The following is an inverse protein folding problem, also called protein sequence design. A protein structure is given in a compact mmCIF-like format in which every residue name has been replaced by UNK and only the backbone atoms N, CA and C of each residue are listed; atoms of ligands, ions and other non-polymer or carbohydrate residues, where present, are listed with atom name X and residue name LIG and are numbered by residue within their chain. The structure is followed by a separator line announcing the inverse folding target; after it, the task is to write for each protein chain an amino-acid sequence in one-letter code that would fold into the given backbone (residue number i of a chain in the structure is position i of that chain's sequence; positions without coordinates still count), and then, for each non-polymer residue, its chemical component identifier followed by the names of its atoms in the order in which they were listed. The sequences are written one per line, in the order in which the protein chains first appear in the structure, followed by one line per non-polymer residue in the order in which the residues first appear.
data_IF_327567311605
#
_entry.id   IF_327567311605
#
_cell.length_a   1.000
_cell.length_b   1.000
_cell.length_c   1.000
_cell.angle_alpha   90.00
_cell.angle_beta   90.00
_cell.angle_gamma   90.00
#
_symmetry.space_group_name_H-M   'P 1'
#
loop_
_entity.id
_entity.type
_entity.pdbx_description
1 polymer ?
#
# COMPACT_ATOMS: atom_id res chain seq x y z
N UNK A 1 8.19 1.05 2.78
CA UNK A 1 9.43 1.57 1.89
C UNK A 1 10.92 0.93 2.11
N UNK A 2 11.61 1.47 2.82
CA UNK A 2 12.69 1.35 3.82
C UNK A 2 12.88 2.49 4.66
N UNK A 3 13.25 2.01 6.50
CA UNK A 3 13.58 2.74 7.64
C UNK A 3 15.00 4.26 7.06
N UNK A 4 15.98 3.42 6.41
CA UNK A 4 17.03 4.13 5.94
C UNK A 4 16.77 5.27 5.82
N UNK A 5 15.57 5.53 4.76
CA UNK A 5 15.53 6.75 4.12
C UNK A 5 14.36 7.62 5.32
N UNK A 6 13.44 7.08 5.77
CA UNK A 6 12.70 7.97 6.75
C UNK A 6 13.71 8.45 7.86
N UNK A 7 14.70 7.71 8.40
CA UNK A 7 15.61 8.31 9.22
C UNK A 7 16.21 8.91 9.28
N UNK A 8 16.72 9.36 7.83
CA UNK A 8 17.84 10.11 6.86
C UNK A 8 17.26 11.57 7.00
N UNK A 9 15.67 11.30 6.44
CA UNK A 9 15.00 12.27 6.57
C UNK A 9 14.82 13.23 7.78
N UNK A 10 14.53 12.17 8.65
CA UNK A 10 14.44 13.02 10.06
C UNK A 10 15.37 13.63 10.64
N UNK A 11 16.32 13.22 10.48
CA UNK A 11 17.79 14.18 10.81
C UNK A 11 18.04 15.37 9.74
N UNK A 12 17.68 15.08 8.59
CA UNK A 12 17.80 16.18 7.74
C UNK A 12 17.00 17.49 8.39
N UNK A 13 16.13 16.82 8.66
CA UNK A 13 15.20 18.32 9.26
C UNK A 13 14.82 18.30 10.53
N UNK A 14 16.06 17.81 11.00
CA UNK A 14 16.35 18.53 13.20
C UNK A 14 15.66 17.27 14.05
N UNK A 15 15.33 16.30 12.88
CA UNK A 15 14.43 15.19 14.19
C UNK A 15 15.16 14.26 14.37
N UNK A 16 14.72 13.71 15.68
CA UNK A 16 15.91 12.61 16.18
C UNK A 16 14.99 11.20 16.26
N UNK A 17 15.17 10.35 15.10
CA UNK A 17 14.54 8.73 14.91
C UNK A 17 14.62 8.06 16.41
N UNK A 18 12.86 7.67 16.80
CA UNK A 18 12.68 6.78 17.37
C UNK A 18 13.36 5.27 17.37
N UNK A 19 14.23 4.81 18.52
CA UNK A 19 15.26 3.82 18.65
C UNK A 19 14.44 2.31 18.31
N UNK A 20 12.92 2.25 18.85
CA UNK A 20 11.93 1.36 18.86
C UNK A 20 11.48 1.33 17.49
N UNK A 21 11.59 2.48 16.67
CA UNK A 21 10.56 2.62 15.09
C UNK A 21 12.13 1.55 14.86
N UNK A 22 13.15 1.89 14.31
CA UNK A 22 14.37 1.46 14.24
C UNK A 22 14.49 0.33 14.08
N UNK A 23 14.40 -0.30 15.96
CA UNK A 23 14.68 -1.83 16.30
C UNK A 23 13.51 -2.68 14.91
N UNK A 24 12.64 -2.21 15.22
CA UNK A 24 11.59 -3.06 14.28
C UNK A 24 11.78 -3.45 12.87
N UNK A 25 12.15 -2.18 12.24
CA UNK A 25 12.88 -2.29 10.99
C UNK A 25 13.69 -2.86 10.54
N UNK A 26 14.57 -2.95 11.74
CA UNK A 26 16.15 -3.61 11.18
C UNK A 26 16.13 -5.25 11.54
N UNK A 27 15.26 -5.43 12.70
CA UNK A 27 15.14 -6.78 13.14
C UNK A 27 14.38 -7.85 13.06
N UNK A 28 12.77 -6.98 13.13
CA UNK A 28 12.11 -7.98 12.99
C UNK A 28 11.31 -7.95 11.70
N UNK A 29 11.08 -6.79 10.94
CA UNK A 29 10.00 -6.74 9.76
C UNK A 29 11.31 -6.37 8.47
N UNK A 30 10.96 -7.23 7.48
CA UNK A 30 12.17 -6.86 6.72
C UNK A 30 11.28 -5.77 5.74
N UNK A 31 12.01 -4.89 4.94
CA UNK A 31 12.08 -3.88 4.27
C UNK A 31 12.18 -4.40 2.56
N UNK A 32 11.25 -3.37 2.15
CA UNK A 32 11.17 -3.72 0.55
C UNK A 32 12.62 -2.89 0.24
N UNK A 33 13.45 -2.18 0.48
CA UNK A 33 14.96 -1.02 0.45
C UNK A 33 16.03 -2.91 0.89
N UNK A 34 15.80 -3.58 2.04
CA UNK A 34 16.52 -4.45 2.31
C UNK A 34 16.46 -5.67 1.59
N UNK A 35 15.03 -5.98 1.30
CA UNK A 35 15.01 -7.08 -0.08
C UNK A 35 15.55 -6.59 -1.40
N UNK A 36 15.60 -5.93 -1.71
CA UNK A 36 16.20 -5.42 -3.07
C UNK A 36 17.70 -5.59 -2.96
N UNK A 37 18.40 -4.81 -2.19
CA UNK A 37 19.57 -4.50 -1.93
C UNK A 37 20.15 -6.14 -1.59
N UNK A 38 19.61 -6.62 -0.77
CA UNK A 38 20.25 -7.82 -0.57
C UNK A 38 20.15 -9.10 -2.27
N UNK A 39 18.87 -8.62 -3.00
CA UNK A 39 19.05 -9.56 -4.38
C UNK A 39 20.21 -8.46 -5.32
N UNK A 40 20.67 -7.27 -5.58
CA UNK A 40 20.90 -7.14 -6.54
C UNK A 40 22.31 -7.49 -6.33
N UNK A 41 22.92 -7.44 -7.59
CA UNK A 41 24.09 -7.98 -7.76
C UNK A 41 25.33 -6.70 -7.80
N UNK A 42 26.37 -7.20 -7.59
CA UNK A 42 27.87 -6.29 -7.84
C UNK A 42 27.49 -5.30 -9.16
N UNK A 43 27.25 -5.95 -10.39
CA UNK A 43 26.82 -4.80 -11.49
C UNK A 43 25.75 -3.60 -11.27
N UNK A 44 25.02 -4.41 -10.71
CA UNK A 44 23.48 -2.90 -10.30
C UNK A 44 24.00 -2.27 -9.39
N UNK A 45 25.02 -2.67 -8.39
CA UNK A 45 25.31 -1.65 -7.83
C UNK A 45 26.38 -0.60 -7.73
N UNK A 46 27.56 -1.18 -8.79
CA UNK A 46 28.07 -0.02 -9.91
C UNK A 46 27.33 0.45 -10.52
N UNK A 47 26.51 0.25 -11.36
CA UNK A 47 25.86 0.69 -12.41
C UNK A 47 25.21 2.23 -11.72
N UNK A 48 24.15 1.92 -10.73
CA UNK A 48 23.85 2.96 -9.60
C UNK A 48 24.84 3.85 -9.09
N UNK A 49 26.14 3.27 -8.67
CA UNK A 49 27.02 4.59 -8.23
C UNK A 49 27.47 4.78 -8.57
N UNK A 50 27.76 4.39 -10.30
CA UNK A 50 28.00 5.35 -11.17
C UNK A 50 27.24 6.52 -11.76
N UNK A 51 25.85 6.57 -11.78
CA UNK A 51 24.74 7.51 -12.07
C UNK A 51 24.12 6.90 -13.41
N UNK A 52 24.80 5.71 -13.93
CA UNK A 52 24.12 5.11 -15.17
C UNK A 52 22.73 4.87 -15.10
N UNK A 53 22.27 4.33 -14.06
CA UNK A 53 21.05 4.02 -13.92
C UNK A 53 20.71 4.60 -12.30
N UNK A 54 19.73 5.57 -12.58
CA UNK A 54 19.77 6.64 -11.79
C UNK A 54 17.70 6.38 -10.92
N UNK A 55 17.22 6.88 -9.70
CA UNK A 55 16.02 7.03 -9.90
C UNK A 55 15.20 6.02 -9.59
N UNK A 56 15.65 4.64 -9.40
CA UNK A 56 14.86 3.24 -9.25
C UNK A 56 14.20 3.47 -8.20
N UNK A 57 13.14 2.58 -7.84
CA UNK A 57 12.22 2.80 -6.84
C UNK A 57 12.73 1.88 -5.80
N UNK A 58 14.16 1.53 -5.23
CA UNK A 58 14.64 0.84 -4.35
C UNK A 58 14.69 1.45 -2.92
N UNK A 59 13.85 2.87 -3.15
CA UNK A 59 14.13 3.40 -1.27
C UNK A 59 12.85 3.81 -1.26
N UNK A 60 12.02 4.04 -2.23
CA UNK A 60 10.39 4.43 -1.98
C UNK A 60 9.23 3.40 -2.62
N UNK A 61 8.30 3.78 -2.37
CA UNK A 61 7.29 2.70 -3.05
C UNK A 61 6.65 2.79 -4.73
N UNK A 62 6.99 2.11 -5.50
CA UNK A 62 7.20 2.24 -6.64
C UNK A 62 5.73 3.18 -7.50
N UNK A 63 5.03 2.89 -6.52
CA UNK A 63 3.17 4.36 -7.37
C UNK A 63 2.68 3.28 -8.69
N UNK A 64 2.55 4.65 -9.32
CA UNK A 64 1.84 4.05 -10.81
C UNK A 64 0.71 3.34 -11.35
N UNK A 65 0.29 2.97 -9.79
CA UNK A 65 -1.09 2.25 -9.86
C UNK A 65 -1.95 2.92 -8.93
N UNK A 66 -3.07 3.31 -10.02
CA UNK A 66 -4.48 3.93 -9.90
C UNK A 66 -5.68 2.88 -9.62
N UNK A 67 -5.93 3.40 -8.47
CA UNK A 67 -7.18 1.97 -8.04
C UNK A 67 -8.45 2.99 -8.78
N UNK A 68 -9.23 2.11 -9.15
CA UNK A 68 -10.77 2.75 -9.78
C UNK A 68 -11.79 2.99 -8.14
N UNK A 69 -11.20 4.12 -7.28
CA UNK A 69 -12.14 4.68 -5.94
C UNK A 69 -13.29 5.10 -6.34
N UNK A 70 -13.96 5.01 -7.49
CA UNK A 70 -15.41 5.65 -7.91
C UNK A 70 -16.40 3.65 -7.26
N UNK A 71 -15.71 2.92 -7.14
CA UNK A 71 -16.01 1.35 -6.98
C UNK A 71 -17.03 1.58 -5.61
N UNK A 72 -16.21 2.33 -4.51
CA UNK A 72 -16.78 2.30 -3.46
C UNK A 72 -17.98 3.37 -3.54
N UNK A 73 -17.77 4.14 -4.20
CA UNK A 73 -19.37 4.92 -4.04
C UNK A 73 -20.31 4.45 -5.10
N UNK A 74 -19.87 3.72 -5.83
CA UNK A 74 -21.10 2.96 -6.62
C UNK A 74 -21.49 1.52 -6.51
N UNK A 75 -21.09 1.00 -5.02
CA UNK A 75 -20.97 -0.45 -4.68
C UNK A 75 -21.09 -0.43 -3.10
N UNK A 76 -20.27 0.49 -2.77
CA UNK A 76 -20.24 0.12 -1.05
C UNK A 76 -19.01 -0.76 -1.24
N UNK A 77 -18.58 -0.64 0.29
CA UNK A 77 -17.56 -1.37 0.49
C UNK A 77 -17.71 -2.21 0.91
N UNK A 78 -18.93 -2.55 1.52
CA UNK A 78 -19.35 -4.36 2.10
C UNK A 78 -20.01 -5.45 0.54
N UNK A 79 -20.31 -4.90 -0.44
CA UNK A 79 -20.39 -5.37 -1.57
C UNK A 79 -19.21 -6.14 -2.19
N UNK A 80 -18.04 -4.95 -2.45
CA UNK A 80 -16.98 -5.32 -3.07
C UNK A 80 -15.90 -6.12 -2.04
N UNK A 81 -16.06 -6.28 -0.89
CA UNK A 81 -15.26 -7.00 0.41
C UNK A 81 -15.53 -8.90 0.01
N UNK A 82 -17.55 -8.64 -0.28
CA UNK A 82 -18.06 -9.98 -0.50
C UNK A 82 -17.76 -10.38 -2.02
N UNK A 83 -17.41 -9.07 -3.16
CA UNK A 83 -16.43 -9.97 -4.69
C UNK A 83 -15.25 -10.42 -4.21
N UNK A 84 -14.79 -9.41 -3.29
CA UNK A 84 -13.35 -10.18 -3.18
C UNK A 84 -13.08 -12.12 -2.49
N UNK A 85 -13.99 -11.88 -1.68
CA UNK A 85 -14.39 -13.45 -1.05
C UNK A 85 -14.68 -14.42 -1.81
N UNK A 86 -15.39 -14.03 -3.48
CA UNK A 86 -15.74 -14.42 -4.45
C UNK A 86 -14.73 -14.93 -5.80
N UNK A 87 -13.50 -13.97 -5.43
CA UNK A 87 -12.39 -14.35 -6.37
C UNK A 87 -11.44 -14.72 -5.47
N UNK A 88 -11.55 -15.18 -4.10
CA UNK A 88 -10.56 -16.08 -3.70
C UNK A 88 -11.13 -17.29 -3.61
N UNK A 89 -12.54 -17.50 -3.67
CA UNK A 89 -13.03 -18.86 -3.55
C UNK A 89 -12.94 -19.33 -5.01
N UNK A 90 -13.14 -18.58 -5.93
CA UNK A 90 -12.56 -19.24 -7.48
C UNK A 90 -11.56 -19.22 -7.88
N UNK A 91 -10.28 -19.42 -6.92
CA UNK A 91 -9.22 -19.85 -7.65
C UNK A 91 -8.98 -21.02 -6.64
N UNK A 92 -9.03 -22.29 -7.83
CA UNK A 92 -9.15 -23.73 -7.29
C UNK A 92 -7.84 -24.78 -7.07
N UNK A 93 -6.93 -23.75 -8.17
CA UNK A 93 -5.94 -24.41 -8.71
C UNK A 93 -4.72 -24.07 -7.27
N UNK A 94 -3.92 -24.90 -6.79
CA UNK A 94 -2.89 -24.72 -5.62
C UNK A 94 -1.68 -24.40 -6.06
N UNK A 95 -0.97 -23.42 -6.40
CA UNK A 95 0.56 -23.64 -6.74
C UNK A 95 1.14 -22.18 -6.37
N UNK A 96 2.38 -22.11 -6.79
CA UNK A 96 3.07 -20.50 -5.84
C UNK A 96 2.60 -19.38 -6.33
N UNK A 97 1.91 -19.44 -7.47
CA UNK A 97 1.61 -17.96 -7.83
C UNK A 97 -0.03 -18.37 -7.46
N UNK A 98 -0.75 -19.03 -7.85
CA UNK A 98 -2.01 -19.07 -6.87
C UNK A 98 -2.08 -18.62 -5.87
N UNK A 99 -1.27 -19.58 -5.09
CA UNK A 99 -1.23 -19.08 -2.94
C UNK A 99 -0.89 -17.43 -3.44
N UNK A 100 0.02 -17.10 -3.72
CA UNK A 100 0.93 -15.83 -3.92
C UNK A 100 -0.46 -14.73 -4.37
N UNK A 101 -1.04 -15.38 -5.27
CA UNK A 101 -2.51 -14.54 -5.85
C UNK A 101 -3.90 -14.28 -4.74
N UNK A 102 -3.72 -15.45 -3.73
CA UNK A 102 -4.72 -15.88 -2.83
C UNK A 102 -4.40 -14.82 -1.87
N UNK A 103 -3.20 -15.09 -1.17
CA UNK A 103 -2.66 -14.01 -0.05
C UNK A 103 -2.84 -12.69 -0.19
N UNK A 104 -2.36 -12.09 -1.83
CA UNK A 104 -3.13 -10.67 -2.29
C UNK A 104 -3.97 -9.84 -2.34
N UNK A 105 -5.26 -11.44 -2.55
CA UNK A 105 -6.75 -11.00 -2.79
C UNK A 105 -7.40 -11.14 -1.03
N UNK A 106 -6.82 -11.62 -0.24
CA UNK A 106 -6.74 -11.76 1.38
C UNK A 106 -6.49 -10.28 1.56
N UNK A 107 -5.71 -9.66 1.48
CA UNK A 107 -4.54 -8.22 1.90
C UNK A 107 -6.15 -7.37 1.20
N UNK A 108 -6.11 -7.53 0.17
CA UNK A 108 -7.01 -6.67 -0.78
C UNK A 108 -8.51 -6.34 0.26
N UNK A 109 -9.51 -7.44 0.63
CA UNK A 109 -10.13 -7.52 1.35
C UNK A 109 -9.84 -6.83 2.97
N UNK A 110 -9.01 -7.32 3.23
CA UNK A 110 -8.54 -6.37 4.51
C UNK A 110 -8.55 -4.85 4.21
N UNK A 111 -8.02 -4.60 3.50
CA UNK A 111 -7.85 -3.04 2.87
C UNK A 111 -9.16 -2.41 2.80
N UNK A 112 -9.86 -2.87 2.42
CA UNK A 112 -11.73 -2.60 2.02
C UNK A 112 -11.91 -2.39 3.76
N UNK A 113 -11.76 -3.07 4.59
CA UNK A 113 -12.18 -3.15 6.03
C UNK A 113 -11.94 -1.57 6.81
N UNK A 114 -10.28 -1.56 6.17
CA UNK A 114 -9.07 -0.43 6.86
C UNK A 114 -10.19 0.91 6.35
N UNK A 115 -10.80 1.02 5.00
CA UNK A 115 -11.05 1.79 4.00
C UNK A 115 -12.76 2.18 5.02
N UNK A 116 -13.42 1.34 5.60
CA UNK A 116 -14.40 1.00 6.21
C UNK A 116 -14.12 1.47 7.61
N UNK A 117 -13.21 1.46 8.17
CA UNK A 117 -12.74 2.47 9.40
C UNK A 117 -12.09 3.48 9.24
N UNK A 118 -12.06 4.06 8.01
CA UNK A 118 -11.26 5.18 7.53
C UNK A 118 -13.28 6.30 7.98
N UNK A 119 -13.65 5.44 6.97
CA UNK A 119 -15.12 5.78 7.13
C UNK A 119 -15.48 6.50 8.38
N UNK A 120 -15.99 5.61 8.87
CA UNK A 120 -16.37 5.68 10.48
C UNK A 120 -15.51 6.62 11.30
N UNK A 121 -14.46 6.81 11.33
CA UNK A 121 -13.45 7.71 11.84
C UNK A 121 -14.21 9.33 11.84
N UNK A 122 -14.60 9.33 10.06
CA UNK A 122 -14.97 10.86 9.77
C UNK A 122 -16.65 10.65 9.65
N UNK A 123 -17.52 9.64 10.73
CA UNK A 123 -18.65 9.71 10.65
C UNK A 123 -19.46 9.37 9.42
N UNK A 124 -19.10 8.76 8.64
CA UNK A 124 -19.32 8.12 7.33
C UNK A 124 -19.60 7.00 7.09
N UNK A 125 -20.55 6.08 7.00
CA UNK A 125 -21.12 4.99 6.46
C UNK A 125 -20.48 4.36 4.67
N UNK A 126 -19.12 4.26 4.68
CA UNK A 126 -18.93 3.47 3.01
C UNK A 126 -19.33 2.38 2.83
N UNK A 127 -19.77 1.44 3.40
CA UNK A 127 -20.25 0.02 4.07
C UNK A 127 -21.33 0.15 2.86
N UNK A 128 -22.24 0.92 2.31
CA UNK A 128 -23.45 1.25 1.90
C UNK A 128 -23.11 1.94 0.41
N UNK A 129 -23.65 1.85 -0.67
CA UNK A 129 -23.60 2.37 -1.70
C UNK A 129 -23.74 4.04 -1.62
N UNK A 130 -23.69 5.37 -2.16
CA UNK A 130 -23.65 6.50 -2.42
C UNK A 130 -25.07 6.79 -2.85
N UNK A 131 -25.85 7.61 -1.92
CA UNK A 131 -27.41 7.70 -2.40
C UNK A 131 -27.53 8.87 -3.36
N UNK A 132 -26.45 10.00 -3.30
CA UNK A 132 -26.61 11.25 -3.44
C UNK A 132 -25.17 12.05 -4.20
N UNK A 133 -25.21 12.87 -4.74
CA UNK A 133 -23.94 13.63 -5.40
C UNK A 133 -22.67 13.60 -4.27
N UNK A 134 -23.24 14.05 -2.54
CA UNK A 134 -22.48 14.66 -1.53
C UNK A 134 -21.70 13.11 -1.00
N UNK A 135 -22.27 12.19 -0.71
CA UNK A 135 -21.97 10.95 -0.19
C UNK A 135 -20.90 10.19 -1.69
N UNK A 136 -21.25 10.44 -2.69
CA UNK A 136 -20.50 9.75 -3.99
C UNK A 136 -19.12 10.14 -4.05
N UNK A 137 -19.30 12.06 -3.83
CA UNK A 137 -17.43 12.48 -3.68
C UNK A 137 -17.48 11.94 -2.41
N UNK A 138 -18.18 12.21 -1.24
CA UNK A 138 -17.25 11.60 -0.15
C UNK A 138 -16.75 10.11 -0.49
N UNK A 139 -17.07 9.08 -0.89
CA UNK A 139 -17.09 7.73 -0.36
C UNK A 139 -15.62 7.52 -1.59
N UNK A 140 -15.50 8.22 -2.63
CA UNK A 140 -14.26 8.02 -3.54
C UNK A 140 -13.32 8.85 -2.77
N UNK A 141 -13.27 10.55 -1.65
CA UNK A 141 -12.39 10.94 -1.16
C UNK A 141 -11.70 10.09 -0.13
N UNK A 142 -12.89 9.09 0.82
CA UNK A 142 -12.53 8.17 1.58
C UNK A 142 -11.50 7.37 1.13
N UNK A 143 -11.87 6.47 0.14
CA UNK A 143 -10.89 5.41 -0.40
C UNK A 143 -9.40 5.86 -0.92
N UNK A 144 -9.73 7.24 -1.57
CA UNK A 144 -8.27 7.96 -1.84
C UNK A 144 -7.48 7.85 -1.21
N UNK A 145 -8.44 8.54 0.37
CA UNK A 145 -7.60 8.81 1.26
C UNK A 145 -6.82 7.62 2.02
N UNK A 146 -7.54 6.88 2.30
CA UNK A 146 -7.26 5.73 2.72
C UNK A 146 -5.86 5.18 1.94
N UNK A 147 -5.70 4.66 0.96
CA UNK A 147 -5.08 5.26 0.01
C UNK A 147 -3.60 5.69 0.55
N UNK A 148 -3.94 6.63 0.48
CA UNK A 148 -2.48 7.81 1.08
C UNK A 148 -2.07 7.73 2.02
N UNK A 149 -2.63 7.11 2.67
CA UNK A 149 -2.31 6.58 4.49
C UNK A 149 -0.98 5.41 4.29
N UNK A 150 -1.51 4.60 3.36
CA UNK A 150 -0.21 3.66 3.32
C UNK A 150 0.48 3.18 2.54
N UNK A 151 0.67 4.41 1.53
CA UNK A 151 1.37 4.26 0.74
C UNK A 151 2.11 5.29 0.48
N UNK A 152 3.65 6.09 0.11
CA UNK A 152 4.28 6.93 -0.16
C UNK A 152 4.85 7.07 -1.53
N UNK A 153 3.92 6.70 -2.76
CA UNK A 153 4.59 5.99 -4.17
C UNK A 153 4.58 8.23 -4.83
N UNK A 154 5.80 7.78 -5.66
CA UNK A 154 6.12 9.06 -6.31
C UNK A 154 4.86 9.55 -6.85
N UNK A 155 4.09 8.87 -7.79
CA UNK A 155 2.76 9.25 -8.29
C UNK A 155 1.74 8.35 -7.53
N UNK A 156 0.17 8.16 -7.24
CA UNK A 156 -0.78 7.58 -6.87
C UNK A 156 -1.79 8.23 -7.38
#
# INVERSE_FOLDING_TARGET
GGICMAETTLKENGYEPDPAVHEIFTKHVTTVNDGIFRAYTSNIRRARHAHTVTGLPDAYSRGRIIGVYARVALYGADYLMQEKVNDWNAITEIDEESIRLREEINLQYQALGEVVKLGDLYGVDVRRPAENVKEAIQWVNIAFMAVCRVINGAAT
#
